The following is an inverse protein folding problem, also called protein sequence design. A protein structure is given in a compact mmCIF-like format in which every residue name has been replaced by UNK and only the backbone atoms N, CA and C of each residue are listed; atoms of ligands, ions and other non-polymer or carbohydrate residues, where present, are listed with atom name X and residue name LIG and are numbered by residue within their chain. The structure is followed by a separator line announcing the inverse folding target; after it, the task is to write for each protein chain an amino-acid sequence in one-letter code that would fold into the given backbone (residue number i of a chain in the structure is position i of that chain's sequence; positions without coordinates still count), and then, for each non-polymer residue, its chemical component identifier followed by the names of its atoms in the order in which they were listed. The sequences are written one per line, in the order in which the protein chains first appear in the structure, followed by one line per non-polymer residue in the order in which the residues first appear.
data_IF_306810874520
#
_entry.id   IF_306810874520
#
_cell.length_a   1.000
_cell.length_b   1.000
_cell.length_c   1.000
_cell.angle_alpha   90.00
_cell.angle_beta   90.00
_cell.angle_gamma   90.00
#
_symmetry.space_group_name_H-M   'P 1'
#
loop_
_entity.id
_entity.type
_entity.pdbx_description
1 polymer ?
#
# COMPACT_ATOMS: atom_id res chain seq x y z
N UNK A 1 -37.83 21.36 -23.79
CA UNK A 1 -38.13 20.91 -22.82
C UNK A 1 -37.52 19.93 -21.85
N UNK A 2 -35.98 21.12 -21.28
CA UNK A 2 -34.87 20.28 -20.24
C UNK A 2 -35.01 22.02 -19.59
N UNK A 3 -35.95 22.53 -18.94
CA UNK A 3 -35.73 24.01 -18.24
C UNK A 3 -36.43 23.41 -17.19
N UNK A 4 -36.92 22.59 -16.15
CA UNK A 4 -37.55 22.67 -15.03
C UNK A 4 -36.70 22.29 -13.45
N UNK A 5 -36.20 23.33 -13.07
CA UNK A 5 -36.19 22.93 -11.51
C UNK A 5 -34.46 22.17 -11.56
N UNK A 6 -33.73 22.82 -11.70
CA UNK A 6 -32.38 22.08 -10.84
C UNK A 6 -31.24 22.97 -11.72
N UNK A 7 -30.67 23.21 -10.37
CA UNK A 7 -29.13 24.31 -10.80
C UNK A 7 -28.29 23.27 -11.18
N UNK A 8 -28.18 23.20 -12.26
CA UNK A 8 -27.15 22.35 -13.27
C UNK A 8 -26.02 23.25 -13.17
N UNK A 9 -25.02 23.45 -12.42
CA UNK A 9 -23.97 24.11 -12.43
C UNK A 9 -23.02 23.89 -13.86
N UNK A 10 -22.95 25.26 -14.78
CA UNK A 10 -22.55 25.56 -15.78
C UNK A 10 -20.98 24.77 -15.72
N UNK A 11 -20.25 24.53 -14.86
CA UNK A 11 -19.18 23.49 -15.02
C UNK A 11 -19.06 22.05 -15.36
N UNK A 12 -20.72 21.36 -15.44
CA UNK A 12 -21.04 19.98 -16.11
C UNK A 12 -21.36 20.06 -17.80
N UNK A 13 -21.78 21.24 -18.13
CA UNK A 13 -22.08 21.68 -19.44
C UNK A 13 -21.01 22.17 -20.11
N UNK A 14 -19.72 22.09 -19.59
CA UNK A 14 -18.49 22.39 -20.69
C UNK A 14 -17.87 21.34 -22.12
N UNK A 15 -18.73 20.73 -22.11
CA UNK A 15 -18.60 19.92 -23.76
C UNK A 15 -19.70 20.35 -24.49
N UNK A 16 -20.08 21.49 -24.06
CA UNK A 16 -21.29 22.10 -25.23
C UNK A 16 -20.43 23.15 -25.89
N UNK A 17 -21.02 23.69 -27.02
CA UNK A 17 -20.30 24.45 -27.88
C UNK A 17 -20.42 25.69 -27.24
N UNK A 18 -19.31 26.72 -27.70
CA UNK A 18 -19.76 27.99 -26.98
C UNK A 18 -20.75 28.83 -27.21
N UNK A 19 -21.36 29.00 -28.35
CA UNK A 19 -23.33 29.37 -28.59
C UNK A 19 -23.71 28.71 -27.69
N UNK A 20 -23.98 27.54 -27.03
CA UNK A 20 -24.86 27.14 -26.75
C UNK A 20 -24.43 27.91 -25.15
N UNK A 21 -23.51 28.13 -24.58
CA UNK A 21 -22.71 28.38 -23.35
C UNK A 21 -23.58 29.95 -23.35
N UNK A 22 -23.14 30.64 -24.79
CA UNK A 22 -23.36 32.05 -24.72
C UNK A 22 -25.04 32.02 -24.57
N UNK A 23 -25.82 31.04 -24.87
CA UNK A 23 -27.73 31.25 -24.57
C UNK A 23 -27.64 30.95 -23.41
N UNK A 24 -27.22 29.79 -22.50
CA UNK A 24 -27.40 29.55 -21.28
C UNK A 24 -27.08 31.01 -20.19
N UNK A 25 -25.91 31.85 -20.48
CA UNK A 25 -25.31 32.27 -19.99
C UNK A 25 -26.78 34.16 -20.04
N UNK A 26 -26.68 34.19 -21.68
CA UNK A 26 -27.80 35.16 -21.66
C UNK A 26 -29.54 34.92 -21.16
N UNK A 27 -30.10 33.62 -20.88
CA UNK A 27 -30.67 33.21 -19.92
C UNK A 27 -30.81 33.20 -18.66
N UNK A 28 -29.67 33.59 -17.89
CA UNK A 28 -29.35 34.09 -16.66
C UNK A 28 -28.56 33.21 -15.65
N UNK A 29 -28.38 32.31 -16.72
CA UNK A 29 -27.51 31.40 -15.96
C UNK A 29 -26.48 31.74 -15.46
N UNK A 30 -26.18 31.74 -13.57
CA UNK A 30 -24.71 32.43 -13.03
C UNK A 30 -23.72 31.63 -13.60
N UNK A 31 -22.66 31.90 -14.04
CA UNK A 31 -20.90 31.75 -14.55
C UNK A 31 -20.53 31.60 -13.57
N UNK A 32 -20.91 31.82 -12.16
CA UNK A 32 -19.69 31.55 -11.16
C UNK A 32 -20.82 30.45 -9.79
N UNK A 33 -21.91 29.67 -10.70
CA UNK A 33 -22.16 28.71 -9.96
C UNK A 33 -21.24 27.71 -9.25
N UNK A 34 -21.09 27.70 -8.31
CA UNK A 34 -20.33 26.07 -7.66
C UNK A 34 -20.41 24.75 -8.02
N UNK A 35 -19.72 23.64 -8.45
CA UNK A 35 -20.36 21.89 -8.38
C UNK A 35 -19.74 21.66 -9.48
N UNK A 36 -19.67 19.89 -9.63
CA UNK A 36 -19.17 19.45 -10.25
C UNK A 36 -17.78 18.81 -9.91
N UNK A 37 -17.42 18.29 -10.39
CA UNK A 37 -15.86 17.31 -10.34
C UNK A 37 -14.73 18.74 -10.46
N UNK A 38 -15.30 19.58 -11.39
CA UNK A 38 -14.14 20.76 -11.28
C UNK A 38 -14.33 21.81 -10.34
N UNK A 39 -15.30 21.71 -9.86
CA UNK A 39 -16.20 22.77 -8.63
C UNK A 39 -16.37 24.21 -9.40
N UNK A 40 -16.05 24.97 -10.90
CA UNK A 40 -16.64 25.55 -11.31
C UNK A 40 -16.30 26.10 -12.95
N UNK A 41 -17.41 26.98 -13.39
CA UNK A 41 -17.39 26.85 -14.99
C UNK A 41 -15.53 27.18 -15.67
N UNK A 42 -14.72 28.23 -15.18
CA UNK A 42 -13.52 28.74 -15.59
C UNK A 42 -12.88 27.45 -15.29
N UNK A 43 -12.71 26.45 -14.65
CA UNK A 43 -11.90 25.10 -13.96
C UNK A 43 -12.41 24.10 -15.15
N UNK A 44 -13.48 24.27 -15.59
CA UNK A 44 -14.28 23.20 -16.77
C UNK A 44 -13.79 23.51 -18.08
N UNK A 45 -13.64 24.63 -17.52
CA UNK A 45 -13.47 24.97 -19.11
C UNK A 45 -11.88 25.03 -19.44
N UNK A 46 -11.18 25.34 -18.99
CA UNK A 46 -9.53 25.03 -18.98
C UNK A 46 -9.44 23.59 -19.08
N UNK A 47 -10.07 22.67 -19.26
CA UNK A 47 -10.25 21.29 -19.78
C UNK A 47 -10.58 20.93 -20.55
N UNK A 48 -11.22 21.52 -21.16
CA UNK A 48 -12.08 21.51 -22.17
C UNK A 48 -11.59 21.82 -23.33
N UNK A 49 -11.62 21.70 -24.97
CA UNK A 49 -11.16 21.44 -26.09
C UNK A 49 -11.23 22.80 -26.62
N UNK A 50 -11.68 23.91 -26.39
CA UNK A 50 -12.13 24.79 -25.92
C UNK A 50 -11.63 26.08 -25.56
N UNK A 51 -10.72 25.36 -24.50
CA UNK A 51 -10.33 26.26 -23.02
C UNK A 51 -9.87 27.67 -23.45
N UNK A 52 -9.05 27.51 -24.56
CA UNK A 52 -8.29 29.07 -25.42
C UNK A 52 -9.47 30.16 -25.53
N UNK A 53 -10.70 29.66 -26.06
CA UNK A 53 -11.28 30.59 -26.43
C UNK A 53 -12.19 30.94 -25.38
N UNK A 54 -12.88 29.77 -24.66
CA UNK A 54 -13.86 29.64 -23.30
C UNK A 54 -13.50 30.51 -22.04
N UNK A 55 -12.03 30.18 -21.67
CA UNK A 55 -11.74 30.87 -20.71
C UNK A 55 -12.16 32.42 -20.54
N UNK A 56 -11.35 33.14 -21.72
CA UNK A 56 -11.50 34.58 -22.07
C UNK A 56 -12.98 34.92 -21.66
N UNK A 57 -13.83 34.34 -22.79
CA UNK A 57 -14.96 34.62 -22.92
C UNK A 57 -16.02 34.64 -21.37
N UNK A 58 -15.71 33.49 -20.65
CA UNK A 58 -16.62 33.31 -19.63
C UNK A 58 -15.51 34.21 -18.40
N UNK A 59 -14.48 34.85 -18.42
CA UNK A 59 -14.02 36.22 -17.74
C UNK A 59 -14.80 37.08 -18.00
N UNK A 60 -15.00 37.00 -19.08
CA UNK A 60 -15.41 38.88 -19.87
C UNK A 60 -17.22 38.79 -19.53
N UNK A 61 -17.94 37.46 -19.35
CA UNK A 61 -18.84 37.06 -18.63
C UNK A 61 -18.89 37.37 -17.33
N UNK A 62 -18.16 37.78 -16.48
CA UNK A 62 -18.09 38.19 -14.81
C UNK A 62 -17.55 36.90 -14.22
N UNK A 63 -16.82 36.00 -14.58
CA UNK A 63 -16.35 34.45 -14.13
C UNK A 63 -15.45 35.34 -13.06
N UNK A 64 -15.02 34.71 -11.48
CA UNK A 64 -14.34 34.89 -10.67
C UNK A 64 -12.95 34.05 -10.98
N UNK A 65 -11.83 34.67 -11.44
CA UNK A 65 -10.72 33.75 -11.81
C UNK A 65 -10.20 33.14 -10.79
N UNK A 66 -10.59 33.70 -9.51
CA UNK A 66 -9.76 33.04 -7.79
C UNK A 66 -10.74 32.55 -7.80
N UNK A 67 -11.87 31.72 -8.30
CA UNK A 67 -13.07 31.07 -7.75
C UNK A 67 -12.27 29.39 -7.48
N UNK A 68 -12.16 28.86 -5.91
CA UNK A 68 -11.70 27.64 -5.38
C UNK A 68 -13.05 26.60 -5.73
N UNK A 69 -12.16 25.66 -5.44
CA UNK A 69 -13.00 24.17 -4.99
C UNK A 69 -12.60 23.07 -6.41
N UNK A 70 -12.97 22.17 -6.19
CA UNK A 70 -13.61 20.92 -7.26
C UNK A 70 -11.48 20.27 -7.51
N UNK A 71 -11.64 19.23 -8.23
CA UNK A 71 -10.22 18.85 -8.28
C UNK A 71 -8.98 19.79 -8.01
N UNK A 72 -8.68 20.33 -8.68
CA UNK A 72 -7.79 21.34 -9.30
C UNK A 72 -7.61 22.60 -8.37
N UNK A 73 -8.63 22.87 -7.13
CA UNK A 73 -8.37 23.80 -6.77
C UNK A 73 -8.32 25.26 -7.58
N UNK A 74 -8.22 25.50 -8.01
CA UNK A 74 -8.44 26.86 -9.24
C UNK A 74 -7.98 26.69 -10.46
N UNK A 75 -8.76 27.58 -11.40
CA UNK A 75 -8.33 28.11 -13.13
C UNK A 75 -6.76 27.54 -13.03
N UNK A 76 -5.68 28.20 -12.29
CA UNK A 76 -4.52 28.61 -12.93
C UNK A 76 -3.89 26.97 -12.51
N UNK A 77 -4.32 26.32 -11.52
CA UNK A 77 -3.93 25.03 -11.12
C UNK A 77 -3.88 24.42 -12.09
N UNK A 78 -5.41 24.43 -12.76
CA UNK A 78 -5.82 23.32 -13.82
C UNK A 78 -5.06 23.68 -15.41
N UNK A 79 -5.39 24.89 -15.11
CA UNK A 79 -4.15 25.36 -16.80
C UNK A 79 -2.49 24.93 -16.43
N UNK A 80 -1.98 24.80 -15.52
CA UNK A 80 -0.52 23.84 -15.27
C UNK A 80 -0.34 22.88 -14.92
N UNK A 81 -1.55 21.86 -14.87
CA UNK A 81 -1.90 20.31 -14.52
C UNK A 81 -2.42 19.86 -16.12
N UNK A 82 -2.53 20.68 -16.87
CA UNK A 82 -3.48 20.79 -18.30
C UNK A 82 -2.38 20.87 -19.02
N UNK A 83 -0.73 21.66 -18.82
CA UNK A 83 0.49 22.23 -19.32
C UNK A 83 0.12 23.19 -20.75
N UNK A 84 -1.33 23.58 -20.44
CA UNK A 84 -1.42 25.13 -21.30
C UNK A 84 -0.87 26.38 -21.53
N UNK A 85 -0.11 26.21 -21.47
CA UNK A 85 1.00 27.98 -21.04
C UNK A 85 0.28 28.77 -21.42
N UNK A 86 -0.65 29.14 -22.43
CA UNK A 86 -1.20 30.08 -23.20
C UNK A 86 -2.27 30.25 -21.97
N UNK A 87 -3.10 29.53 -21.62
CA UNK A 87 -3.96 29.23 -20.40
C UNK A 87 -3.34 30.34 -19.28
N UNK A 88 -2.03 29.65 -19.00
CA UNK A 88 -1.45 29.81 -17.32
C UNK A 88 -0.82 31.94 -17.54
N UNK A 89 -0.77 32.26 -18.82
CA UNK A 89 -0.65 33.68 -19.15
C UNK A 89 -1.65 34.77 -18.91
N UNK A 90 -2.78 33.72 -19.83
CA UNK A 90 -3.89 34.61 -19.56
C UNK A 90 -4.46 34.81 -17.86
N UNK A 91 -4.35 33.71 -17.40
CA UNK A 91 -5.23 33.70 -16.10
C UNK A 91 -4.13 34.87 -15.68
N UNK A 92 -2.74 34.77 -14.90
CA UNK A 92 -1.99 35.36 -14.43
C UNK A 92 -2.51 36.65 -15.03
N UNK A 93 -2.10 37.13 -16.19
CA UNK A 93 -3.12 38.63 -16.45
C UNK A 93 -4.37 39.09 -16.11
N UNK A 94 -5.34 38.12 -15.93
CA UNK A 94 -6.37 38.40 -15.42
C UNK A 94 -6.57 38.43 -13.53
N UNK A 95 -5.18 38.23 -13.13
CA UNK A 95 -4.98 38.24 -11.52
C UNK A 95 -5.53 36.88 -11.23
N UNK A 96 -5.07 36.10 -11.36
CA UNK A 96 -4.79 34.73 -10.54
C UNK A 96 -3.95 34.69 -9.68
N UNK A 97 -4.46 34.16 -8.45
CA UNK A 97 -3.28 34.29 -7.29
C UNK A 97 -2.11 32.90 -7.35
N UNK A 98 -1.36 33.50 -7.51
CA UNK A 98 -0.50 31.87 -7.91
C UNK A 98 -0.13 31.59 -6.35
N UNK A 99 -0.42 32.20 -4.84
CA UNK A 99 -0.68 31.57 -4.13
C UNK A 99 -1.37 30.68 -3.94
N UNK A 100 -2.53 30.71 -4.24
CA UNK A 100 -4.13 29.87 -4.28
C UNK A 100 -3.60 28.75 -3.72
N UNK A 101 -4.48 28.16 -2.36
CA UNK A 101 -3.97 26.99 -2.07
C UNK A 101 -5.85 26.15 -2.42
N UNK A 102 -5.23 24.67 -2.50
CA UNK A 102 -6.47 23.84 -2.71
C UNK A 102 -6.18 22.84 -3.64
N UNK A 103 -7.36 21.97 -3.95
CA UNK A 103 -7.37 20.85 -4.97
C UNK A 103 -6.08 19.78 -4.62
N UNK A 104 -6.26 18.78 -5.52
CA UNK A 104 -5.23 17.40 -5.55
C UNK A 104 -4.00 17.88 -5.50
N UNK A 105 -3.55 18.91 -6.19
CA UNK A 105 -2.06 19.52 -6.32
C UNK A 105 -1.58 20.09 -5.11
N UNK A 106 -2.54 20.83 -4.59
CA UNK A 106 -2.64 21.67 -3.59
C UNK A 106 -1.95 23.67 -3.38
N UNK A 107 -1.33 23.66 -4.95
CA UNK A 107 -0.96 25.13 -5.60
C UNK A 107 -0.49 24.79 -7.10
N UNK A 108 -0.08 26.10 -7.57
CA UNK A 108 -0.23 25.81 -9.08
C UNK A 108 1.47 25.24 -9.62
N UNK A 109 2.18 25.38 -8.75
CA UNK A 109 3.80 25.44 -8.76
C UNK A 109 3.93 24.23 -8.76
N UNK A 110 3.32 23.17 -7.52
CA UNK A 110 3.09 21.92 -7.74
C UNK A 110 2.64 21.16 -8.46
N UNK A 111 1.31 22.04 -9.01
CA UNK A 111 0.32 21.00 -10.49
C UNK A 111 1.55 21.15 -11.60
N UNK A 112 2.50 22.42 -12.16
CA UNK A 112 3.15 22.46 -12.61
C UNK A 112 4.40 21.37 -12.59
N UNK A 113 5.05 21.24 -11.49
CA UNK A 113 6.10 20.31 -11.53
C UNK A 113 5.97 19.02 -11.34
N UNK A 114 4.57 18.46 -10.85
CA UNK A 114 3.99 17.21 -10.94
C UNK A 114 3.80 17.08 -12.76
N UNK A 115 3.50 18.12 -13.40
CA UNK A 115 3.65 17.92 -15.33
C UNK A 115 5.21 17.71 -15.63
N UNK A 116 6.31 18.26 -14.89
CA UNK A 116 7.29 18.73 -15.59
C UNK A 116 6.97 19.62 -16.66
N UNK A 117 6.49 20.67 -16.44
CA UNK A 117 6.66 22.17 -17.02
C UNK A 117 7.00 23.05 -16.99
N UNK A 118 8.72 22.71 -16.95
CA UNK A 118 9.68 23.72 -16.63
C UNK A 118 9.55 25.32 -17.02
N UNK A 119 9.28 25.40 -17.58
CA UNK A 119 9.05 27.14 -18.30
C UNK A 119 7.94 27.43 -17.01
N UNK A 120 6.50 26.70 -17.13
CA UNK A 120 5.89 27.28 -16.31
C UNK A 120 6.17 27.37 -14.62
N UNK A 121 6.78 26.40 -14.45
CA UNK A 121 7.43 26.49 -13.10
C UNK A 121 8.42 27.35 -12.80
N UNK A 122 9.27 28.09 -13.85
CA UNK A 122 9.87 29.16 -13.59
C UNK A 122 9.54 30.28 -13.81
N UNK A 123 7.88 30.57 -14.84
CA UNK A 123 7.04 31.91 -14.38
C UNK A 123 6.67 31.67 -13.23
N UNK A 124 5.71 30.81 -12.56
CA UNK A 124 5.68 30.92 -11.32
C UNK A 124 6.53 31.11 -10.14
N UNK A 125 7.59 30.85 -10.12
CA UNK A 125 8.52 31.27 -9.36
C UNK A 125 9.04 32.62 -9.63
N UNK A 126 9.35 33.03 -10.47
CA UNK A 126 8.93 34.40 -11.14
C UNK A 126 8.01 35.13 -10.68
N UNK A 127 7.05 34.98 -10.82
CA UNK A 127 5.63 35.38 -9.92
C UNK A 127 6.04 35.27 -8.12
N UNK A 128 6.76 35.04 -7.86
CA UNK A 128 6.75 34.59 -6.33
C UNK A 128 6.28 33.64 -5.46
N UNK A 129 5.61 32.13 -6.69
CA UNK A 129 5.69 31.55 -5.52
C UNK A 129 6.32 30.85 -5.24
N UNK A 130 5.98 30.60 -3.54
CA UNK A 130 6.59 30.25 -2.53
C UNK A 130 7.30 28.45 -2.88
N UNK A 131 8.68 28.22 -2.90
CA UNK A 131 8.88 26.82 -3.40
C UNK A 131 8.66 25.64 -2.56
N UNK A 132 8.62 26.34 -1.17
CA UNK A 132 8.43 25.58 -0.04
C UNK A 132 6.63 25.49 0.63
N UNK A 133 6.08 26.08 -0.54
CA UNK A 133 5.08 25.69 -0.31
C UNK A 133 4.05 24.72 0.00
N UNK A 134 3.52 24.14 1.28
CA UNK A 134 2.93 22.96 1.80
C UNK A 134 1.23 22.89 1.02
N UNK A 135 0.94 21.64 0.85
CA UNK A 135 -0.09 21.76 0.02
C UNK A 135 -0.49 20.63 -0.30
N UNK A 136 -1.69 20.03 -0.96
CA UNK A 136 -2.05 18.59 -2.23
C UNK A 136 -1.76 17.31 -1.33
N UNK A 137 -1.50 16.58 -1.96
CA UNK A 137 -1.34 15.01 -2.38
C UNK A 137 0.56 14.93 -1.87
N UNK A 138 0.93 15.77 -2.71
CA UNK A 138 2.58 15.56 -2.50
C UNK A 138 3.21 16.31 -1.89
N UNK A 139 2.33 16.98 -1.08
CA UNK A 139 3.13 18.14 0.19
C UNK A 139 3.69 19.47 -0.58
N UNK A 140 4.74 19.20 -1.42
CA UNK A 140 5.39 20.43 -2.02
C UNK A 140 6.19 20.06 -3.37
N UNK A 141 6.42 21.33 -4.28
CA UNK A 141 6.64 21.00 -4.95
C UNK A 141 7.75 20.17 -5.69
N UNK A 142 8.64 19.98 -5.12
CA UNK A 142 10.12 19.17 -5.11
C UNK A 142 9.90 17.77 -4.87
N UNK A 143 8.95 17.49 -4.11
CA UNK A 143 8.49 15.91 -4.23
C UNK A 143 6.96 15.84 -5.43
N UNK A 144 6.58 16.58 -5.99
CA UNK A 144 6.07 16.33 -6.70
C UNK A 144 6.57 16.32 -8.39
N UNK A 145 7.51 17.03 -8.22
CA UNK A 145 9.01 16.75 -9.19
C UNK A 145 9.26 15.38 -9.86
N UNK A 146 9.44 14.80 -8.33
CA UNK A 146 9.81 13.56 -8.86
C UNK A 146 9.30 12.57 -8.95
N UNK A 147 7.83 12.75 -8.99
CA UNK A 147 7.13 11.46 -8.96
C UNK A 147 6.94 11.16 -11.06
N UNK A 148 7.50 12.18 -11.83
CA UNK A 148 7.06 12.08 -13.46
C UNK A 148 8.20 10.84 -13.52
N UNK A 149 8.18 10.18 -14.94
CA UNK A 149 9.24 9.38 -15.16
C UNK A 149 9.67 9.79 -16.73
N UNK A 150 9.63 10.82 -17.27
CA UNK A 150 9.50 11.00 -18.32
C UNK A 150 10.46 11.85 -18.86
N UNK A 151 11.81 11.65 -19.69
CA UNK A 151 12.29 12.91 -20.02
C UNK A 151 13.28 13.78 -19.13
N UNK A 152 14.49 14.11 -19.92
CA UNK A 152 15.43 15.38 -19.33
C UNK A 152 14.78 16.06 -19.06
N UNK A 153 13.49 16.43 -19.07
CA UNK A 153 12.38 18.14 -19.22
C UNK A 153 12.37 17.57 -17.33
N UNK A 154 12.28 16.39 -16.63
CA UNK A 154 11.89 16.28 -15.32
C UNK A 154 13.35 16.68 -14.36
N UNK A 155 14.74 16.20 -14.65
CA UNK A 155 15.89 16.79 -14.25
C UNK A 155 15.99 18.28 -14.26
N UNK A 156 15.43 18.83 -15.40
CA UNK A 156 15.88 20.46 -15.55
C UNK A 156 14.74 20.75 -14.36
N UNK A 157 13.42 20.35 -14.58
CA UNK A 157 12.47 20.95 -12.93
C UNK A 157 12.88 20.39 -11.95
N UNK A 158 13.67 19.50 -11.67
CA UNK A 158 13.70 19.26 -10.53
C UNK A 158 15.30 20.25 -9.84
N UNK A 159 15.79 20.49 -11.53
CA UNK A 159 17.39 21.38 -11.03
C UNK A 159 16.44 22.56 -10.89
N UNK A 160 15.68 23.13 -11.17
CA UNK A 160 15.36 24.46 -11.10
C UNK A 160 14.41 24.97 -9.70
N UNK A 161 13.57 23.64 -9.16
CA UNK A 161 13.12 23.98 -8.21
C UNK A 161 14.49 23.87 -6.84
N UNK A 162 14.68 23.04 -6.79
CA UNK A 162 16.36 22.78 -5.87
C UNK A 162 17.35 24.51 -6.08
N UNK A 163 17.73 24.98 -7.08
CA UNK A 163 18.49 25.89 -7.49
C UNK A 163 17.63 27.38 -6.88
N UNK A 164 16.18 26.98 -6.63
CA UNK A 164 14.81 28.39 -6.35
C UNK A 164 15.19 28.24 -4.68
N UNK A 165 15.41 27.17 -4.21
CA UNK A 165 15.60 26.99 -2.52
C UNK A 165 14.66 26.15 -1.50
N UNK A 166 14.51 24.99 -2.74
CA UNK A 166 13.56 23.68 -2.45
C UNK A 166 14.31 23.25 -1.20
N UNK A 167 13.58 23.21 0.20
CA UNK A 167 14.27 22.20 1.19
C UNK A 167 13.88 20.71 0.28
N UNK A 168 15.02 20.34 0.06
CA UNK A 168 15.22 18.61 -0.19
C UNK A 168 14.48 17.78 0.89
N UNK A 169 14.75 18.08 2.25
CA UNK A 169 14.32 17.57 3.27
C UNK A 169 13.01 17.85 3.59
N UNK A 170 12.29 18.73 2.47
CA UNK A 170 10.82 19.03 3.34
C UNK A 170 9.70 17.51 3.31
N UNK A 171 9.22 17.59 4.69
CA UNK A 171 8.22 17.04 4.79
C UNK A 171 6.94 16.77 5.27
N UNK A 172 6.06 16.38 4.44
CA UNK A 172 4.74 16.14 3.71
C UNK A 172 4.40 14.95 2.85
N UNK A 173 2.90 15.45 2.89
CA UNK A 173 2.09 14.57 1.71
C UNK A 173 2.16 13.41 1.62
N UNK A 174 1.88 12.55 0.10
CA UNK A 174 1.56 10.69 0.73
C UNK A 174 3.02 10.30 0.11
N UNK A 175 3.84 10.98 0.05
CA UNK A 175 5.46 10.54 -0.20
C UNK A 175 6.24 10.25 0.98
N UNK A 176 5.45 12.02 1.77
CA UNK A 176 6.49 11.81 3.18
C UNK A 176 8.16 12.97 2.50
N UNK A 177 8.61 12.46 1.75
CA UNK A 177 9.88 13.57 1.36
C UNK A 177 9.76 13.49 -0.54
N UNK A 178 10.66 14.15 -0.87
CA UNK A 178 11.48 13.99 -2.48
C UNK A 178 11.90 12.64 -2.83
N UNK A 179 12.74 12.30 -1.54
CA UNK A 179 14.10 10.84 -2.47
C UNK A 179 12.74 9.53 -2.14
N UNK A 180 11.65 9.65 -1.17
CA UNK A 180 10.69 8.59 -1.18
C UNK A 180 9.94 8.76 -2.39
N UNK A 181 9.60 10.04 -2.85
CA UNK A 181 8.35 10.19 -4.01
C UNK A 181 9.37 9.70 -5.19
N UNK A 182 10.77 10.05 -5.32
CA UNK A 182 11.34 9.69 -6.25
C UNK A 182 12.15 8.05 -6.25
N UNK A 183 11.64 7.20 -5.59
CA UNK A 183 11.59 5.94 -5.00
C UNK A 183 10.37 5.27 -5.64
N UNK A 184 9.21 5.67 -5.01
CA UNK A 184 8.19 5.39 -4.86
C UNK A 184 7.26 5.05 -6.86
N UNK A 185 8.08 6.41 -6.91
CA UNK A 185 7.35 6.34 -8.57
C UNK A 185 8.45 6.41 -10.09
N UNK A 186 9.62 7.21 -9.52
CA UNK A 186 10.34 7.52 -10.56
C UNK A 186 11.50 6.24 -10.79
N UNK A 187 11.45 5.73 -11.95
CA UNK A 187 12.94 5.07 -12.81
C UNK A 187 14.17 5.35 -12.60
N UNK A 188 14.41 6.86 -12.24
CA UNK A 188 15.56 7.51 -12.42
C UNK A 188 16.98 7.68 -10.92
N UNK A 189 17.93 6.17 -11.59
CA UNK A 189 18.87 6.56 -11.08
C UNK A 189 19.96 7.58 -10.53
N UNK A 190 19.39 8.46 -11.86
CA UNK A 190 19.61 10.03 -11.80
C UNK A 190 18.99 11.31 -10.65
N UNK A 191 18.02 11.05 -10.71
CA UNK A 191 16.98 11.67 -10.00
C UNK A 191 17.36 11.06 -8.07
N UNK A 192 17.36 9.84 -7.71
CA UNK A 192 17.99 9.49 -6.83
C UNK A 192 19.24 10.11 -6.44
N UNK A 193 20.18 9.38 -7.48
CA UNK A 193 21.83 10.97 -7.00
C UNK A 193 21.44 12.15 -6.74
N UNK A 194 20.56 12.95 -7.93
CA UNK A 194 20.31 14.58 -7.90
C UNK A 194 20.45 14.52 -6.11
N UNK A 195 19.01 13.67 -6.11
CA UNK A 195 18.83 14.57 -4.45
C UNK A 195 19.62 14.15 -3.23
N UNK A 196 20.12 13.01 -3.84
CA UNK A 196 21.44 12.33 -2.50
C UNK A 196 22.66 13.45 -2.27
N UNK A 197 22.67 13.88 -3.43
CA UNK A 197 24.45 14.83 -3.87
C UNK A 197 23.89 15.89 -3.13
N UNK A 198 22.32 16.35 -3.04
CA UNK A 198 22.25 17.56 -2.77
C UNK A 198 21.65 17.84 -1.29
N UNK A 199 21.84 16.63 -0.49
CA UNK A 199 21.81 16.34 0.86
C UNK A 199 20.70 15.84 1.45
N UNK A 200 19.87 14.63 1.07
CA UNK A 200 18.67 14.41 0.65
C UNK A 200 18.98 13.07 2.24
N UNK A 201 17.93 13.26 3.31
CA UNK A 201 18.28 12.77 3.88
C UNK A 201 17.93 11.38 3.65
N UNK A 202 18.68 10.11 3.92
CA UNK A 202 18.61 8.80 2.87
C UNK A 202 17.68 7.88 4.43
N UNK A 203 17.65 8.39 5.72
CA UNK A 203 16.81 8.09 6.84
C UNK A 203 15.84 8.87 6.83
N UNK A 204 15.52 9.60 6.24
CA UNK A 204 14.41 10.55 7.12
C UNK A 204 13.12 9.82 7.03
N UNK A 205 12.60 9.82 7.62
CA UNK A 205 11.20 9.20 8.22
C UNK A 205 9.83 10.19 7.96
N UNK A 206 8.58 9.19 7.27
CA UNK A 206 7.91 9.94 6.61
C UNK A 206 6.76 9.37 5.69
N UNK A 207 5.83 9.92 5.29
CA UNK A 207 4.96 9.43 4.31
C UNK A 207 4.31 7.76 4.19
N UNK A 208 3.78 7.42 3.24
CA UNK A 208 3.29 5.91 2.88
C UNK A 208 4.20 4.73 3.21
N UNK A 209 5.41 5.28 3.00
CA UNK A 209 6.67 3.73 2.81
C UNK A 209 7.49 4.35 4.42
N UNK A 210 7.34 5.08 5.10
CA UNK A 210 8.29 5.31 6.00
C UNK A 210 9.60 5.79 5.82
N UNK A 211 10.19 5.13 5.06
CA UNK A 211 11.59 4.85 4.76
C UNK A 211 12.05 5.10 3.18
N UNK A 212 13.16 5.55 2.64
CA UNK A 212 13.39 5.62 1.31
C UNK A 212 13.91 4.17 0.48
N UNK A 213 14.30 3.38 1.47
CA UNK A 213 14.65 2.08 1.24
C UNK A 213 13.45 1.10 1.04
N UNK A 214 12.59 1.50 1.99
CA UNK A 214 11.46 0.81 1.88
C UNK A 214 10.44 1.24 0.48
N UNK A 215 10.39 2.29 0.12
CA UNK A 215 10.00 2.91 -1.02
C UNK A 215 10.41 2.10 -2.41
N UNK A 216 11.86 2.08 -2.56
CA UNK A 216 12.54 1.60 -3.41
C UNK A 216 12.29 -0.25 -3.53
N UNK A 217 11.80 -0.49 -2.27
CA UNK A 217 11.91 -2.90 -2.60
C UNK A 217 10.68 -2.94 -3.02
N UNK A 218 9.30 -1.84 -2.28
CA UNK A 218 8.45 -1.84 -2.54
C UNK A 218 7.56 -1.95 -4.06
N UNK A 219 8.28 -1.00 -4.56
CA UNK A 219 8.01 -0.87 -5.96
C UNK A 219 8.83 -1.38 -7.08
N UNK A 220 9.96 -1.78 -7.15
CA UNK A 220 11.42 -2.84 -7.47
C UNK A 220 12.32 -3.83 -7.12
N UNK A 221 12.78 -4.66 -7.52
CA UNK A 221 14.27 -5.14 -7.09
C UNK A 221 15.18 -4.24 -8.05
N UNK A 222 15.73 -3.11 -8.37
CA UNK A 222 16.95 -2.33 -8.69
C UNK A 222 17.98 -2.36 -8.00
N UNK A 223 18.62 -3.60 -7.87
CA UNK A 223 20.30 -3.48 -7.27
C UNK A 223 20.80 -2.43 -7.03
N UNK A 224 20.69 -1.73 -8.17
CA UNK A 224 21.80 -0.17 -8.42
C UNK A 224 21.00 0.47 -7.65
N UNK A 225 19.33 0.77 -7.38
CA UNK A 225 19.58 1.62 -6.17
C UNK A 225 19.06 1.33 -5.09
N UNK A 226 19.23 -0.29 -4.91
CA UNK A 226 19.46 -0.32 -3.14
C UNK A 226 20.76 -0.07 -2.89
N UNK A 227 21.67 -0.74 -4.02
CA UNK A 227 23.16 -0.58 -2.93
C UNK A 227 23.33 1.25 -3.23
N UNK A 228 23.14 1.87 -3.86
CA UNK A 228 23.21 3.45 -3.89
C UNK A 228 22.83 3.81 -2.43
N UNK A 229 21.61 3.35 -2.12
CA UNK A 229 20.70 3.88 -0.80
C UNK A 229 21.96 3.33 0.72
N UNK A 230 22.30 1.99 0.63
CA UNK A 230 23.06 1.49 1.67
C UNK A 230 24.27 1.83 1.39
N UNK A 231 25.45 2.51 0.68
CA UNK A 231 26.44 3.18 0.29
C UNK A 231 26.15 4.60 0.55
N UNK A 232 25.10 4.86 0.88
CA UNK A 232 24.70 6.46 1.26
C UNK A 232 24.30 6.52 2.67
N UNK A 233 24.08 4.71 3.25
CA UNK A 233 24.03 4.76 4.90
C UNK A 233 22.28 4.91 5.21
N UNK A 234 21.86 4.64 4.36
CA UNK A 234 20.55 3.97 4.82
C UNK A 234 20.35 2.88 5.92
N UNK A 235 19.90 2.89 6.50
CA UNK A 235 19.33 1.99 7.82
C UNK A 235 18.79 0.75 7.29
N UNK A 236 19.14 -0.27 7.28
CA UNK A 236 18.52 -1.83 6.83
C UNK A 236 17.20 -1.96 7.34
N UNK A 237 18.06 -1.67 8.89
CA UNK A 237 16.47 -2.51 9.59
C UNK A 237 15.81 -0.99 10.21
N UNK A 238 15.54 0.14 9.56
CA UNK A 238 14.83 1.03 9.82
C UNK A 238 13.35 0.70 10.03
N UNK A 239 12.84 0.99 11.22
CA UNK A 239 11.47 0.49 11.35
C UNK A 239 10.26 1.48 11.09
N UNK A 240 9.00 1.35 10.29
CA UNK A 240 8.35 2.22 10.33
C UNK A 240 7.05 2.22 8.98
N UNK A 241 6.50 2.82 8.22
CA UNK A 241 5.43 2.71 6.81
C UNK A 241 4.95 1.70 7.22
N UNK A 242 4.00 1.50 6.52
CA UNK A 242 2.95 0.57 5.46
C UNK A 242 3.42 -0.62 5.51
N UNK A 243 4.64 -1.36 5.70
CA UNK A 243 5.42 -2.47 5.57
C UNK A 243 6.01 -2.90 6.93
N UNK A 244 6.62 -2.07 7.40
CA UNK A 244 7.41 -1.84 8.76
C UNK A 244 8.54 -2.54 8.53
N UNK A 245 9.34 -2.73 7.72
CA UNK A 245 10.80 -2.61 7.52
C UNK A 245 10.84 -3.26 5.75
N UNK A 246 12.43 -2.93 5.47
CA UNK A 246 13.10 -3.02 4.22
C UNK A 246 13.05 -4.66 3.73
N UNK A 247 13.22 -5.02 4.77
CA UNK A 247 12.73 -6.55 4.01
C UNK A 247 11.65 -7.30 3.69
N UNK A 248 10.40 -7.05 4.65
CA UNK A 248 9.14 -6.99 5.00
C UNK A 248 8.55 -6.53 3.33
N UNK A 249 8.74 -5.22 3.00
CA UNK A 249 8.98 -4.54 1.97
C UNK A 249 9.44 -5.17 0.56
N UNK A 250 10.39 -5.48 0.43
CA UNK A 250 10.84 -6.81 -0.73
C UNK A 250 10.27 -7.79 -0.61
N UNK A 251 9.94 -8.33 0.30
CA UNK A 251 9.14 -10.22 0.53
C UNK A 251 7.27 -9.89 -0.33
N UNK A 252 7.24 -8.89 0.36
CA UNK A 252 5.64 -8.12 -0.16
C UNK A 252 5.76 -7.89 -1.33
N UNK A 253 6.47 -7.04 -2.18
CA UNK A 253 6.36 -7.09 -3.74
C UNK A 253 7.13 -7.99 -4.55
N UNK A 254 7.49 -8.32 -3.68
CA UNK A 254 8.64 -10.04 -4.75
C UNK A 254 8.50 -10.47 -5.78
N UNK A 255 8.96 -10.63 -7.23
CA UNK A 255 9.35 -11.55 -7.67
C UNK A 255 10.36 -12.01 -7.98
N UNK A 256 11.43 -11.44 -6.89
CA UNK A 256 12.70 -11.88 -7.35
C UNK A 256 13.39 -12.30 -5.44
N UNK A 257 14.04 -13.67 -5.51
CA UNK A 257 14.90 -13.78 -4.50
C UNK A 257 16.15 -13.85 -4.80
N UNK A 258 16.82 -13.08 -5.32
CA UNK A 258 18.04 -12.85 -5.46
C UNK A 258 17.90 -11.23 -4.39
N UNK A 259 16.72 -10.17 -4.44
CA UNK A 259 16.75 -8.84 -3.44
C UNK A 259 16.63 -9.40 -2.18
N UNK A 260 16.02 -10.23 -1.56
CA UNK A 260 16.01 -11.07 -0.23
C UNK A 260 17.18 -11.30 0.25
N UNK A 261 17.76 -12.26 -0.89
CA UNK A 261 19.03 -13.60 -0.24
C UNK A 261 19.52 -11.86 -0.21
N UNK A 262 20.00 -10.83 -1.15
CA UNK A 262 21.21 -10.14 -0.93
C UNK A 262 20.38 -9.05 0.81
N UNK A 263 19.26 -9.32 0.67
CA UNK A 263 18.94 -7.87 2.35
C UNK A 263 19.42 -8.78 2.97
N UNK A 264 19.37 -10.19 3.27
CA UNK A 264 19.50 -11.37 4.71
C UNK A 264 21.42 -11.07 4.93
N UNK A 265 22.17 -11.01 3.34
CA UNK A 265 23.16 -11.00 3.57
C UNK A 265 23.91 -9.46 3.85
N UNK A 266 22.99 -8.98 3.61
CA UNK A 266 23.59 -7.53 4.29
C UNK A 266 23.23 -6.84 5.53
N UNK A 267 22.58 -8.01 6.19
CA UNK A 267 22.12 -8.25 7.65
C UNK A 267 20.36 -7.51 7.71
N UNK A 268 19.90 -7.15 7.46
CA UNK A 268 18.39 -7.43 7.49
C UNK A 268 17.83 -8.17 8.54
N UNK A 269 17.30 -7.76 9.38
CA UNK A 269 16.74 -8.38 10.48
C UNK A 269 15.41 -9.32 10.30
N UNK A 270 15.45 -10.71 10.03
CA UNK A 270 14.56 -11.37 9.82
C UNK A 270 13.11 -11.41 10.64
N UNK A 271 13.00 -10.81 11.59
CA UNK A 271 12.07 -10.98 12.67
C UNK A 271 11.61 -9.74 13.41
N UNK A 272 11.89 -8.91 12.27
CA UNK A 272 11.31 -7.27 12.69
C UNK A 272 10.10 -7.50 12.78
N UNK A 273 9.21 -6.81 13.72
CA UNK A 273 7.94 -6.79 13.86
C UNK A 273 7.66 -5.51 13.16
N UNK A 274 5.73 -5.45 12.70
CA UNK A 274 5.43 -4.16 12.47
C UNK A 274 5.08 -4.30 11.17
N UNK A 275 4.69 -2.96 11.05
CA UNK A 275 3.79 -2.85 9.67
C UNK A 275 2.63 -3.36 9.35
N UNK A 276 1.72 -3.39 8.34
CA UNK A 276 0.33 -4.21 7.69
C UNK A 276 0.30 -5.73 8.12
N UNK A 277 2.06 -6.21 7.55
CA UNK A 277 1.78 -7.70 8.04
C UNK A 277 2.30 -8.28 8.90
N UNK A 278 2.88 -7.49 10.10
CA UNK A 278 3.64 -8.01 11.47
C UNK A 278 4.81 -8.62 11.35
N UNK A 279 5.53 -9.37 10.08
CA UNK A 279 6.54 -9.88 9.97
C UNK A 279 6.44 -9.96 8.59
N UNK A 280 7.98 -10.39 7.98
CA UNK A 280 8.36 -10.95 6.92
C UNK A 280 8.20 -12.32 6.16
N UNK A 281 7.66 -13.35 7.53
CA UNK A 281 7.93 -14.35 7.29
C UNK A 281 5.78 -14.28 6.99
N UNK A 282 5.22 -13.74 7.79
CA UNK A 282 3.39 -13.11 7.40
C UNK A 282 3.56 -12.78 6.07
N UNK A 283 4.15 -11.75 5.29
CA UNK A 283 4.24 -11.07 3.93
C UNK A 283 4.35 -12.03 2.77
N UNK A 284 5.36 -13.17 3.20
CA UNK A 284 6.07 -14.18 2.32
C UNK A 284 4.38 -15.04 2.50
N UNK A 285 3.66 -15.27 3.60
CA UNK A 285 2.69 -16.42 3.50
C UNK A 285 1.33 -15.74 2.93
N UNK A 286 1.07 -14.27 3.25
CA UNK A 286 -0.12 -13.33 2.32
C UNK A 286 0.41 -13.17 1.17
N UNK A 287 1.09 -14.13 0.19
CA UNK A 287 1.08 -13.65 -1.05
C UNK A 287 -0.19 -14.16 -2.21
N UNK A 288 -0.76 -13.70 -3.32
CA UNK A 288 -1.34 -14.38 -4.14
C UNK A 288 -1.31 -15.23 -4.73
N UNK A 289 -2.35 -16.50 -5.03
CA UNK A 289 -2.50 -17.50 -5.87
C UNK A 289 -1.71 -17.67 -7.31
N UNK A 290 -1.52 -16.28 -7.94
CA UNK A 290 -0.76 -16.19 -9.19
C UNK A 290 0.84 -16.70 -8.91
N UNK A 291 1.47 -16.18 -7.86
CA UNK A 291 2.75 -16.49 -7.52
C UNK A 291 3.35 -17.85 -6.22
N UNK A 292 2.31 -18.81 -6.00
CA UNK A 292 2.89 -20.12 -5.36
C UNK A 292 3.88 -20.69 -5.18
N UNK A 293 4.79 -20.73 -6.45
CA UNK A 293 6.05 -21.32 -6.50
C UNK A 293 7.18 -20.57 -5.73
N UNK A 294 7.29 -19.03 -6.26
CA UNK A 294 7.67 -18.08 -5.50
C UNK A 294 7.69 -17.96 -4.04
N UNK A 295 6.19 -17.56 -3.85
CA UNK A 295 5.96 -17.65 -2.06
C UNK A 295 6.55 -18.94 -1.30
N UNK A 296 6.35 -19.98 -1.90
CA UNK A 296 7.30 -21.53 -1.22
C UNK A 296 8.48 -21.25 -0.94
N UNK A 297 9.76 -20.47 -1.86
CA UNK A 297 10.27 -20.74 -1.69
C UNK A 297 10.96 -19.38 -0.59
N UNK A 298 10.23 -18.12 -0.88
CA UNK A 298 10.40 -16.95 -0.08
C UNK A 298 10.33 -17.54 1.42
N UNK A 299 9.43 -18.28 1.71
CA UNK A 299 8.86 -18.58 3.21
C UNK A 299 10.04 -20.00 3.34
N UNK A 300 10.65 -20.82 2.74
CA UNK A 300 11.60 -21.35 3.32
C UNK A 300 12.91 -20.78 3.60
N UNK A 301 13.48 -19.84 2.39
CA UNK A 301 14.61 -19.06 2.82
C UNK A 301 14.73 -18.31 4.21
N UNK A 302 13.27 -17.75 4.56
CA UNK A 302 12.86 -17.14 5.71
C UNK A 302 13.19 -18.16 6.95
N UNK A 303 12.70 -18.82 6.50
CA UNK A 303 12.78 -20.49 8.23
C UNK A 303 14.61 -20.50 8.02
N UNK A 304 14.81 -20.93 6.71
CA UNK A 304 16.28 -21.10 7.12
C UNK A 304 16.93 -20.22 7.39
N UNK A 305 16.72 -18.75 7.51
CA UNK A 305 17.49 -17.53 7.77
C UNK A 305 16.94 -17.41 9.70
N UNK A 306 16.39 -18.17 9.84
CA UNK A 306 15.54 -18.29 11.88
C UNK A 306 14.46 -16.98 12.02
N UNK A 307 13.35 -17.06 10.93
CA UNK A 307 12.30 -16.25 11.00
C UNK A 307 11.39 -17.33 12.01
N UNK A 308 10.87 -16.62 12.76
CA UNK A 308 10.25 -16.75 13.70
C UNK A 308 9.02 -17.47 13.25
N UNK A 309 8.37 -18.61 12.82
CA UNK A 309 7.08 -19.13 12.45
C UNK A 309 6.16 -18.62 12.95
N UNK A 310 6.07 -18.25 14.14
CA UNK A 310 4.96 -18.21 15.53
C UNK A 310 5.36 -16.91 15.70
N UNK A 311 5.52 -15.87 14.73
CA UNK A 311 5.76 -14.58 15.06
C UNK A 311 4.27 -13.89 15.31
N UNK A 312 3.83 -13.31 15.84
CA UNK A 312 2.39 -13.01 16.24
C UNK A 312 2.29 -11.44 16.01
N UNK A 313 1.31 -10.90 15.63
CA UNK A 313 0.83 -9.48 15.21
C UNK A 313 0.57 -9.11 14.01
N UNK A 314 0.21 -7.77 13.27
CA UNK A 314 -0.13 -7.33 11.88
C UNK A 314 -2.01 -7.88 11.50
N UNK A 315 -1.89 -7.69 10.26
CA UNK A 315 -3.43 -7.61 10.17
C UNK A 315 -3.82 -9.13 9.96
N UNK A 316 -3.16 -10.02 9.87
CA UNK A 316 -3.64 -11.54 9.94
C UNK A 316 -3.36 -12.01 11.29
N UNK A 317 -2.66 -11.85 12.47
CA UNK A 317 -2.54 -12.30 14.05
C UNK A 317 -1.02 -13.50 13.51
N UNK A 318 -0.77 -14.31 12.46
CA UNK A 318 0.14 -14.97 12.43
C UNK A 318 0.46 -16.01 10.69
N UNK A 319 1.70 -16.11 10.76
CA UNK A 319 2.26 -16.24 9.50
C UNK A 319 1.09 -17.67 8.77
N UNK A 320 0.92 -18.83 9.73
CA UNK A 320 -0.21 -19.62 9.26
C UNK A 320 -1.15 -18.99 9.46
N UNK A 321 -2.00 -18.34 9.81
CA UNK A 321 -3.46 -17.56 9.81
C UNK A 321 -3.15 -16.98 8.38
N UNK A 322 -2.20 -16.27 7.87
CA UNK A 322 -1.72 -15.49 6.45
C UNK A 322 -2.19 -16.62 6.05
N UNK A 323 -1.56 -17.53 5.56
CA UNK A 323 -1.40 -18.63 4.28
C UNK A 323 -2.54 -19.38 4.32
N UNK A 324 -3.46 -19.38 5.51
CA UNK A 324 -4.58 -19.90 4.84
C UNK A 324 -5.86 -19.26 4.43
N UNK A 325 -5.79 -18.05 5.16
CA UNK A 325 -6.53 -16.78 4.50
C UNK A 325 -6.17 -16.56 3.03
N UNK A 326 -4.99 -16.94 2.56
CA UNK A 326 -5.25 -16.70 1.07
C UNK A 326 -5.32 -17.81 0.04
N UNK A 327 -5.24 -19.44 1.22
CA UNK A 327 -5.61 -20.99 0.99
C UNK A 327 -4.18 -21.57 -0.10
N UNK A 328 -3.20 -21.36 0.32
CA UNK A 328 -1.88 -21.58 -0.14
C UNK A 328 -1.23 -23.18 0.67
N UNK A 329 -2.00 -24.05 0.27
CA UNK A 329 -1.49 -25.33 1.05
C UNK A 329 -0.39 -25.49 0.88
N UNK A 330 0.64 -24.85 -0.55
CA UNK A 330 1.92 -25.81 -0.14
C UNK A 330 2.69 -24.85 0.92
N UNK A 331 2.33 -23.00 1.33
CA UNK A 331 2.77 -22.38 2.71
C UNK A 331 2.38 -22.86 3.69
N UNK A 332 1.14 -23.22 3.93
CA UNK A 332 0.33 -23.90 4.98
C UNK A 332 1.41 -25.24 5.33
N UNK A 333 1.61 -25.89 4.74
CA UNK A 333 2.68 -27.34 4.73
C UNK A 333 3.76 -27.09 5.02
N UNK A 334 4.83 -26.04 4.47
CA UNK A 334 6.00 -25.69 4.38
C UNK A 334 5.85 -24.84 6.09
N UNK A 335 5.06 -24.15 6.85
CA UNK A 335 5.12 -23.96 7.63
C UNK A 335 4.68 -24.88 9.26
N UNK A 336 3.77 -25.36 8.64
CA UNK A 336 3.98 -26.76 9.52
C UNK A 336 4.99 -27.81 10.08
N UNK A 337 5.59 -27.79 8.60
CA UNK A 337 6.39 -28.68 8.92
C UNK A 337 7.62 -27.85 9.17
N UNK A 338 7.89 -26.68 9.29
CA UNK A 338 8.51 -25.47 9.92
C UNK A 338 8.64 -25.50 11.29
N UNK A 339 7.74 -26.24 12.01
CA UNK A 339 6.83 -25.58 13.43
C UNK A 339 5.97 -24.40 13.78
N UNK A 340 5.24 -24.01 12.95
CA UNK A 340 3.93 -23.41 12.91
C UNK A 340 2.92 -24.09 13.74
N UNK A 341 2.33 -23.18 15.04
CA UNK A 341 1.44 -23.74 16.05
C UNK A 341 -0.12 -23.66 15.46
N UNK A 342 -0.18 -24.84 15.56
CA UNK A 342 -1.77 -24.69 14.21
C UNK A 342 -2.84 -24.10 14.99
N UNK A 343 -2.36 -24.43 16.45
CA UNK A 343 -3.64 -23.64 17.74
C UNK A 343 -3.38 -22.34 18.01
N UNK A 344 -2.55 -22.08 17.73
CA UNK A 344 -2.12 -20.06 17.89
C UNK A 344 -2.93 -19.76 17.28
N UNK A 345 -3.80 -18.28 18.48
CA UNK A 345 -4.51 -17.76 18.63
C UNK A 345 -4.08 -15.96 18.41
N UNK A 346 -4.34 -15.33 17.83
CA UNK A 346 -4.75 -13.90 17.77
C UNK A 346 -5.34 -13.11 18.38
N UNK A 347 -5.03 -12.27 18.38
CA UNK A 347 -6.54 -11.02 19.38
C UNK A 347 -7.85 -11.28 19.11
N UNK A 348 -8.59 -11.56 19.46
CA UNK A 348 -10.11 -11.90 19.20
C UNK A 348 -9.65 -14.13 19.39
N UNK A 349 -8.96 -14.24 19.71
CA UNK A 349 -9.39 -16.21 19.77
C UNK A 349 -9.69 -16.58 18.48
N UNK A 350 -9.31 -16.03 17.29
CA UNK A 350 -9.08 -16.54 16.11
C UNK A 350 -8.11 -17.29 15.88
N UNK A 351 -8.40 -18.60 15.74
CA UNK A 351 -6.92 -19.77 14.81
C UNK A 351 -7.37 -19.95 13.74
N UNK A 352 -6.25 -20.84 12.99
CA UNK A 352 -6.34 -21.11 11.54
C UNK A 352 -7.55 -21.70 11.68
N UNK A 353 -7.95 -22.27 12.01
CA UNK A 353 -9.44 -23.07 11.51
C UNK A 353 -10.26 -21.85 11.27
N UNK A 354 -10.26 -21.35 12.25
CA UNK A 354 -11.70 -19.95 12.06
C UNK A 354 -11.19 -19.53 10.74
N UNK A 355 -10.09 -19.23 10.45
CA UNK A 355 -9.81 -18.29 9.20
C UNK A 355 -10.58 -19.40 7.87
N UNK A 356 -9.96 -20.78 7.88
CA UNK A 356 -9.94 -21.82 7.26
C UNK A 356 -12.08 -22.08 6.68
N UNK A 357 -12.83 -21.63 7.68
CA UNK A 357 -14.04 -21.62 7.71
C UNK A 357 -14.40 -20.27 7.29
N UNK A 358 -14.15 -19.18 7.05
CA UNK A 358 -14.48 -18.09 6.53
C UNK A 358 -14.39 -18.01 4.95
N UNK A 359 -13.72 -18.75 5.21
CA UNK A 359 -13.15 -18.44 3.30
C UNK A 359 -13.91 -19.55 2.74
N UNK A 360 -14.59 -20.75 3.34
CA UNK A 360 -15.44 -21.67 2.75
C UNK A 360 -14.53 -22.99 2.12
N UNK A 361 -13.55 -22.88 2.64
CA UNK A 361 -12.66 -23.66 2.20
C UNK A 361 -12.45 -25.16 3.00
N UNK A 362 -13.06 -26.40 2.45
CA UNK A 362 -13.65 -27.36 3.45
C UNK A 362 -11.99 -27.99 3.30
N UNK A 363 -11.40 -28.24 2.67
CA UNK A 363 -10.28 -29.04 1.88
C UNK A 363 -9.03 -28.24 3.05
N UNK A 364 -9.02 -26.89 3.20
CA UNK A 364 -7.66 -26.46 4.48
C UNK A 364 -8.34 -26.75 5.52
N UNK A 365 -9.73 -26.59 6.12
CA UNK A 365 -10.16 -27.03 7.47
C UNK A 365 -9.52 -28.79 7.17
N UNK A 366 -9.71 -29.66 6.59
CA UNK A 366 -9.62 -30.96 6.60
C UNK A 366 -8.32 -30.67 7.01
N UNK A 367 -7.45 -29.83 5.98
CA UNK A 367 -5.90 -30.41 6.41
C UNK A 367 -5.42 -29.85 7.89
N UNK A 368 -6.14 -28.96 8.29
CA UNK A 368 -5.33 -28.35 9.49
C UNK A 368 -6.19 -29.20 10.64
N UNK A 369 -7.06 -29.53 10.32
CA UNK A 369 -7.53 -30.62 11.47
C UNK A 369 -6.85 -31.58 11.24
N UNK A 370 -6.41 -32.13 10.32
CA UNK A 370 -5.40 -33.30 10.42
C UNK A 370 -4.23 -33.04 10.63
N UNK A 371 -3.55 -32.50 11.19
CA UNK A 371 -2.17 -31.61 11.42
C UNK A 371 -2.72 -30.91 12.92
N UNK A 372 -3.96 -31.68 13.86
CA UNK A 372 -3.69 -31.20 15.00
C UNK A 372 -4.50 -29.52 15.17
N UNK A 373 -5.09 -29.36 14.33
CA UNK A 373 -6.00 -28.33 14.85
C UNK A 373 -7.00 -28.42 15.36
N UNK A 374 -7.34 -27.34 16.36
CA UNK A 374 -8.32 -27.75 17.58
C UNK A 374 -9.76 -27.87 16.87
N UNK A 375 -10.59 -29.08 16.90
CA UNK A 375 -11.75 -29.11 16.59
C UNK A 375 -13.21 -28.73 17.50
N UNK A 376 -12.55 -28.32 18.87
CA UNK A 376 -13.42 -27.88 19.27
C UNK A 376 -13.28 -25.76 18.95
N UNK A 377 -12.88 -25.12 18.50
CA UNK A 377 -13.06 -24.10 17.61
C UNK A 377 -13.80 -24.04 16.70
N UNK A 378 -14.63 -25.05 16.35
CA UNK A 378 -15.74 -25.48 15.29
C UNK A 378 -17.13 -25.07 16.54
N UNK A 379 -17.11 -25.23 17.65
CA UNK A 379 -17.45 -24.52 18.50
C UNK A 379 -18.57 -23.71 19.36
N UNK A 380 -17.06 -22.61 18.49
CA UNK A 380 -17.36 -21.31 19.27
C UNK A 380 -18.59 -20.18 18.29
N UNK A 381 -19.26 -19.72 18.84
CA UNK A 381 -20.27 -19.21 18.17
C UNK A 381 -20.34 -18.24 17.04
N UNK A 382 -18.90 -17.19 16.97
CA UNK A 382 -18.33 -16.63 16.32
C UNK A 382 -17.71 -17.38 14.97
N UNK A 383 -17.46 -18.57 14.95
CA UNK A 383 -16.52 -19.31 14.31
C UNK A 383 -17.09 -19.64 12.99
N UNK A 384 -19.07 -19.71 13.33
CA UNK A 384 -19.76 -19.63 11.69
C UNK A 384 -20.18 -18.49 11.46
N UNK A 385 -20.23 -17.06 12.05
CA UNK A 385 -20.31 -16.08 11.60
C UNK A 385 -19.78 -15.47 10.48
N UNK A 386 -19.88 -16.48 9.57
CA UNK A 386 -19.51 -15.83 8.29
C UNK A 386 -19.14 -16.51 6.52
N UNK A 387 -19.44 -18.54 7.25
CA UNK A 387 -19.58 -19.11 6.07
C UNK A 387 -20.48 -18.79 5.07
N UNK A 388 -20.04 -19.13 4.07
CA UNK A 388 -20.69 -18.11 2.87
C UNK A 388 -22.04 -18.49 1.80
N UNK A 389 -22.04 -20.53 2.69
CA UNK A 389 -23.27 -20.99 2.47
C UNK A 389 -24.11 -22.27 3.51
N UNK A 390 -25.28 -21.97 3.03
CA UNK A 390 -25.98 -23.55 4.09
C UNK A 390 -25.07 -24.73 3.40
N UNK A 391 -24.78 -24.81 2.50
CA UNK A 391 -24.51 -25.97 1.84
C UNK A 391 -22.91 -26.34 2.36
N UNK A 392 -22.28 -25.37 2.23
CA UNK A 392 -20.46 -25.56 2.83
C UNK A 392 -20.88 -25.65 4.43
N UNK A 393 -21.87 -24.79 5.00
CA UNK A 393 -22.11 -25.36 6.69
C UNK A 393 -22.35 -26.69 6.85
N UNK A 394 -22.63 -27.40 5.88
CA UNK A 394 -23.72 -29.00 6.12
C UNK A 394 -22.05 -29.89 6.17
N UNK A 395 -21.61 -29.36 5.35
CA UNK A 395 -20.45 -30.10 4.55
C UNK A 395 -18.99 -30.12 5.97
N UNK A 396 -19.11 -28.83 6.50
CA UNK A 396 -18.74 -28.49 7.25
C UNK A 396 -18.92 -29.25 9.25
N UNK A 397 -19.73 -29.37 9.27
CA UNK A 397 -20.48 -30.03 10.08
C UNK A 397 -20.56 -31.81 9.87
N UNK A 398 -20.40 -32.20 8.77
CA UNK A 398 -19.90 -33.83 8.44
C UNK A 398 -18.55 -33.71 8.70
N UNK A 399 -17.67 -32.88 8.02
CA UNK A 399 -15.76 -33.23 8.95
C UNK A 399 -16.19 -33.39 10.49
N UNK A 400 -16.68 -31.92 11.07
CA UNK A 400 -16.31 -32.18 12.26
C UNK A 400 -15.93 -33.49 13.07
N UNK A 401 -18.06 -33.62 12.85
CA UNK A 401 -18.53 -35.13 12.98
C UNK A 401 -17.11 -36.22 12.89
N UNK A 402 -16.66 -36.13 11.80
CA UNK A 402 -15.75 -36.95 11.23
C UNK A 402 -14.44 -36.84 12.39
N UNK A 403 -14.32 -35.42 12.50
CA UNK A 403 -12.56 -35.75 13.28
C UNK A 403 -12.74 -35.19 14.75
N UNK A 404 -14.08 -35.77 15.25
CA UNK A 404 -14.18 -35.69 16.63
C UNK A 404 -14.49 -37.54 16.55
N UNK A 405 -15.13 -37.92 15.86
CA UNK A 405 -14.62 -39.66 15.62
C UNK A 405 -13.12 -39.73 16.11
N UNK A 406 -12.39 -39.19 14.91
CA UNK A 406 -10.73 -39.35 14.59
C UNK A 406 -10.23 -39.16 15.97
N UNK A 407 -10.57 -38.12 16.68
CA UNK A 407 -9.86 -37.55 18.00
C UNK A 407 -10.27 -38.33 19.43
N UNK A 408 -11.14 -39.01 19.72
CA UNK A 408 -11.86 -39.90 19.86
C UNK A 408 -11.23 -41.37 19.76
N UNK A 409 -10.81 -41.58 18.56
CA UNK A 409 -9.99 -42.86 18.49
C UNK A 409 -8.53 -42.96 18.80
N UNK A 410 -7.86 -41.54 18.59
CA UNK A 410 -6.29 -41.45 19.24
C UNK A 410 -6.24 -41.04 20.76
N UNK A 411 -7.28 -40.53 20.86
CA UNK A 411 -7.38 -40.66 22.68
C UNK A 411 -7.61 -42.06 23.10
N UNK A 412 -8.72 -42.98 22.12
CA UNK A 412 -8.24 -44.23 23.16
C UNK A 412 -7.42 -44.99 22.83
N UNK A 413 -6.25 -44.74 20.90
CA UNK A 413 -4.73 -45.12 21.37
C UNK A 413 -4.24 -44.36 21.88
N UNK A 414 -3.61 -43.47 21.86
CA UNK A 414 -3.00 -43.00 23.08
C UNK A 414 -3.18 -43.95 24.71
N UNK A 415 -4.55 -43.85 25.13
CA UNK A 415 -4.73 -44.68 26.40
C UNK A 415 -4.49 -45.57 26.24
N UNK A 416 -4.77 -46.46 24.93
CA UNK A 416 -4.18 -47.58 25.21
C UNK A 416 -2.73 -47.95 24.91
N UNK A 417 -1.84 -47.21 24.32
CA UNK A 417 -0.64 -47.25 24.49
C UNK A 417 -0.06 -46.78 26.03
N UNK A 418 -0.96 -45.98 26.90
CA UNK A 418 -0.07 -45.87 28.07
C UNK A 418 -0.86 -47.15 29.32
N UNK A 419 -1.88 -47.50 28.69
CA UNK A 419 -1.91 -48.94 29.40
C UNK A 419 -1.31 -50.16 29.34
N UNK A 420 -0.88 -50.40 27.78
CA UNK A 420 0.43 -51.40 27.64
C UNK A 420 1.23 -51.21 28.43
N UNK A 421 1.90 -49.93 28.73
CA UNK A 421 3.26 -49.26 29.20
C UNK A 421 3.10 -49.33 30.59
N UNK A 422 2.27 -49.10 31.01
CA UNK A 422 1.55 -49.26 32.42
C UNK A 422 1.50 -51.00 33.39
N UNK A 423 1.35 -51.80 32.22
CA UNK A 423 1.07 -52.87 32.17
C UNK A 423 2.44 -53.93 31.88
N UNK A 424 3.24 -53.26 30.77
CA UNK A 424 4.24 -53.60 30.69
C UNK A 424 5.68 -53.48 31.65
N UNK A 425 5.00 -52.12 32.97
CA UNK A 425 5.93 -51.76 33.89
C UNK A 425 5.48 -52.54 35.10
N UNK A 426 4.56 -53.17 35.03
CA UNK A 426 4.10 -53.37 35.92
C UNK A 426 4.35 -54.85 36.20
N UNK A 427 4.67 -55.65 35.01
CA UNK A 427 5.18 -56.71 34.57
C UNK A 427 6.76 -56.79 35.09
N UNK A 428 7.20 -56.10 34.40
CA UNK A 428 8.44 -55.99 34.82
C UNK A 428 9.26 -55.79 36.06
N UNK A 429 7.84 -55.05 37.62
CA UNK A 429 8.11 -54.96 38.48
C UNK A 429 8.30 -56.61 38.98
N UNK A 430 7.07 -57.11 38.66
CA UNK A 430 6.68 -58.86 39.27
C UNK A 430 7.77 -59.74 38.52
N UNK A 431 8.20 -59.63 37.53
CA UNK A 431 9.77 -60.11 37.49
C UNK A 431 10.61 -59.92 38.14
N UNK A 432 11.35 -58.81 38.55
CA UNK A 432 12.03 -58.36 39.48
C UNK A 432 12.04 -58.60 41.06
N UNK A 433 10.52 -58.90 41.21
CA UNK A 433 10.44 -59.43 42.82
C UNK A 433 10.23 -61.39 42.64
N UNK A 434 9.67 -61.55 42.11
CA UNK A 434 10.29 -63.49 41.86
C UNK A 434 11.69 -64.12 41.78
N UNK A 435 12.70 -63.14 41.14
CA UNK A 435 13.96 -63.81 41.66
C UNK A 435 15.12 -62.61 42.03
N UNK A 436 14.96 -63.34 43.85
CA UNK A 436 16.01 -62.50 44.03
C UNK A 436 17.45 -63.23 44.22
N UNK A 437 17.50 -64.23 43.24
CA UNK A 437 18.89 -64.81 43.58
C UNK A 437 19.51 -64.29 41.87
N UNK A 438 20.32 -63.13 41.84
CA UNK A 438 21.59 -62.79 41.02
C UNK A 438 21.73 -60.97 41.62
N UNK A 439 22.30 -60.64 42.30
CA UNK A 439 22.87 -59.95 42.75
C UNK A 439 24.50 -59.80 43.15
#
# INVERSE_FOLDING_TARGET
MLLDRGVYPLATTMTASLPAINILLDQGADVNTQGGYYGNALQAAVVSESGLSLVPFLCKRGAYVNAQGGYYGSALQAAAAKCVGGLVLYLLDAGANVHARGGYFGNALQAAAAKSFAWVVNLFLDCGADVNAQGGHYGHALQAATTNTLGADNLETITIILNRGADVNAQGGFYGNALQAALAESRGLYTTKLLLDRGADVNAQGGYYGHALQAALAQRSDLQIIKLLLDKGADINAQGGRYGSALQAAVAASKDLHMIHFLLEQGADVNTLGGFYGSAIQAAAARSKASKAVSILVVNVLIDCGADVNAQGGHFGSPLQAAVAYGNKQVITALLEGGADVNAHSEGSCHAVHVALKTGNASLVSLLLSCGGDSNALQEEHAWKGVPNQSLHRRLESLYKIAENRNVRRTCEAFDDLTEQQDARKRRKETQERDPALS
#
